data_IF_601119983088
#
_entry.id   IF_601119983088
#
_cell.length_a   1.000
_cell.length_b   1.000
_cell.length_c   1.000
_cell.angle_alpha   90.00
_cell.angle_beta   90.00
_cell.angle_gamma   90.00
#
_symmetry.space_group_name_H-M   'P 1'
#
loop_
_entity.id
_entity.type
_entity.pdbx_description
1 polymer ?
#
# COMPACT_ATOMS: atom_id res chain seq x y z
N UNK A 1 -41.49 -32.74 -23.19
CA UNK A 1 -40.98 -31.14 -22.67
C UNK A 1 -40.48 -31.50 -21.64
N UNK A 2 -40.32 -32.90 -21.06
CA UNK A 2 -39.02 -33.19 -19.83
C UNK A 2 -37.86 -33.22 -20.27
N UNK A 3 -37.13 -33.53 -21.17
CA UNK A 3 -35.87 -33.38 -21.79
C UNK A 3 -35.40 -32.04 -21.68
N UNK A 4 -36.44 -31.05 -22.41
CA UNK A 4 -35.93 -29.79 -22.94
C UNK A 4 -35.84 -29.11 -21.29
N UNK A 5 -36.41 -29.10 -20.47
CA UNK A 5 -36.44 -28.55 -18.67
C UNK A 5 -35.15 -29.38 -18.61
N UNK A 6 -34.70 -30.55 -18.48
CA UNK A 6 -34.11 -30.57 -17.92
C UNK A 6 -31.90 -30.62 -18.13
N UNK A 7 -32.67 -30.08 -19.72
CA UNK A 7 -31.03 -29.62 -20.09
C UNK A 7 -31.22 -28.03 -20.07
N UNK A 8 -31.99 -27.39 -19.87
CA UNK A 8 -31.89 -25.96 -19.34
C UNK A 8 -31.40 -26.06 -18.02
N UNK A 9 -31.63 -26.79 -16.90
CA UNK A 9 -31.43 -27.06 -16.13
C UNK A 9 -30.22 -27.44 -15.43
N UNK A 10 -29.62 -28.14 -16.38
CA UNK A 10 -28.07 -29.01 -16.61
C UNK A 10 -26.66 -27.67 -17.16
N UNK A 11 -27.51 -27.35 -17.97
CA UNK A 11 -26.90 -26.07 -18.84
C UNK A 11 -26.55 -24.92 -17.53
N UNK A 12 -27.59 -23.97 -17.06
CA UNK A 12 -27.65 -23.22 -16.34
C UNK A 12 -26.99 -24.18 -15.15
N UNK A 13 -26.97 -24.96 -14.21
CA UNK A 13 -26.18 -25.70 -13.70
C UNK A 13 -24.66 -25.66 -13.45
N UNK A 14 -24.57 -26.05 -14.68
CA UNK A 14 -22.93 -25.58 -15.02
C UNK A 14 -22.13 -24.51 -15.46
N UNK A 15 -23.22 -23.13 -15.82
CA UNK A 15 -23.12 -22.01 -15.96
C UNK A 15 -22.43 -21.12 -14.89
N UNK A 16 -23.29 -22.11 -13.72
CA UNK A 16 -23.41 -21.08 -12.26
C UNK A 16 -22.15 -21.60 -11.35
N UNK A 17 -21.83 -22.92 -11.63
CA UNK A 17 -20.70 -23.33 -11.06
C UNK A 17 -19.20 -22.96 -11.72
N UNK A 18 -19.38 -22.85 -12.92
CA UNK A 18 -17.87 -22.00 -13.76
C UNK A 18 -17.67 -20.50 -13.49
N UNK A 19 -19.26 -19.93 -12.94
CA UNK A 19 -19.27 -18.78 -12.70
C UNK A 19 -18.77 -18.12 -11.01
N UNK A 20 -18.78 -19.34 -10.59
CA UNK A 20 -18.49 -18.60 -9.23
C UNK A 20 -17.01 -18.47 -8.91
N UNK A 21 -16.19 -19.28 -9.39
CA UNK A 21 -14.74 -19.19 -9.22
C UNK A 21 -13.93 -18.03 -9.75
N UNK A 22 -14.76 -17.57 -11.16
CA UNK A 22 -14.54 -16.25 -12.15
C UNK A 22 -15.55 -15.53 -10.64
N UNK A 23 -16.15 -15.01 -10.51
CA UNK A 23 -16.41 -14.00 -9.71
C UNK A 23 -15.40 -14.22 -8.28
N UNK A 24 -15.42 -15.34 -7.86
CA UNK A 24 -14.48 -15.00 -6.76
C UNK A 24 -13.11 -14.50 -6.72
N UNK A 25 -12.65 -15.11 -7.89
CA UNK A 25 -11.11 -14.49 -8.68
C UNK A 25 -11.35 -13.13 -8.89
N UNK A 26 -12.32 -12.52 -9.22
CA UNK A 26 -12.53 -10.68 -9.57
C UNK A 26 -12.51 -10.55 -8.22
N UNK A 27 -13.52 -10.35 -7.29
CA UNK A 27 -13.18 -9.93 -5.99
C UNK A 27 -12.09 -10.09 -5.08
N UNK A 28 -11.22 -11.00 -5.03
CA UNK A 28 -9.91 -11.17 -4.74
C UNK A 28 -8.80 -10.16 -5.69
N UNK A 29 -8.82 -10.64 -6.68
CA UNK A 29 -8.36 -9.20 -7.73
C UNK A 29 -8.40 -7.57 -7.46
N UNK A 30 -9.75 -7.24 -7.03
CA UNK A 30 -10.35 -6.10 -6.75
C UNK A 30 -9.66 -5.68 -4.88
N UNK A 31 -10.43 -6.52 -4.48
CA UNK A 31 -10.13 -6.47 -2.96
C UNK A 31 -8.91 -6.59 -2.35
N UNK A 32 -7.87 -7.78 -3.00
CA UNK A 32 -6.65 -7.93 -2.00
C UNK A 32 -5.58 -7.36 -2.83
N UNK A 33 -5.11 -8.27 -4.20
CA UNK A 33 -4.06 -7.92 -5.07
C UNK A 33 -4.01 -6.78 -5.87
N UNK A 34 -5.35 -5.77 -5.90
CA UNK A 34 -4.70 -4.57 -6.47
C UNK A 34 -4.46 -3.82 -5.04
N UNK A 35 -4.74 -3.69 -4.15
CA UNK A 35 -3.86 -3.15 -3.43
C UNK A 35 -2.47 -3.61 -3.49
N UNK A 36 -2.57 -4.84 -2.71
CA UNK A 36 -1.62 -5.13 -2.34
C UNK A 36 -0.32 -5.01 -3.84
N UNK A 37 -0.58 -5.09 -4.36
CA UNK A 37 0.39 -4.26 -5.71
C UNK A 37 0.66 -2.95 -5.51
N UNK A 38 -0.25 -2.01 -5.28
CA UNK A 38 0.21 -0.71 -5.13
C UNK A 38 0.95 -0.42 -4.44
N UNK A 39 0.84 -0.86 -2.90
CA UNK A 39 1.66 -1.24 -1.86
C UNK A 39 3.19 -1.46 -1.94
N UNK A 40 3.13 -2.70 -3.16
CA UNK A 40 4.71 -3.16 -3.44
C UNK A 40 5.06 -2.41 -4.75
N UNK A 41 4.60 -1.91 -5.09
CA UNK A 41 5.38 -0.85 -6.34
C UNK A 41 5.95 0.29 -5.46
N UNK A 42 5.22 0.85 -4.36
CA UNK A 42 5.75 2.20 -3.53
C UNK A 42 6.69 1.68 -3.13
N UNK A 43 6.53 0.32 -2.34
CA UNK A 43 7.77 -0.28 -1.64
C UNK A 43 9.16 0.27 -2.63
N UNK A 44 9.16 -1.12 -3.80
CA UNK A 44 10.19 -0.66 -4.68
C UNK A 44 10.89 0.28 -5.13
N UNK A 45 9.54 1.43 -5.12
CA UNK A 45 10.31 2.99 -5.60
C UNK A 45 10.94 3.62 -4.46
N UNK A 46 10.24 3.51 -3.25
CA UNK A 46 10.86 4.09 -1.91
C UNK A 46 12.52 3.18 -1.48
N UNK A 47 12.41 2.23 -2.25
CA UNK A 47 13.62 1.46 -2.16
C UNK A 47 14.36 1.87 -3.29
N UNK A 48 14.15 2.42 -4.44
CA UNK A 48 15.46 2.58 -4.98
C UNK A 48 15.50 4.08 -4.87
N UNK A 49 14.72 4.96 -4.11
CA UNK A 49 15.26 6.23 -3.68
C UNK A 49 15.97 6.12 -2.50
N UNK A 50 15.96 5.33 -1.55
CA UNK A 50 17.25 4.75 -0.66
C UNK A 50 18.44 4.35 -1.11
N UNK A 51 18.15 3.65 -2.31
CA UNK A 51 19.63 3.12 -2.84
C UNK A 51 20.56 4.31 -3.81
N UNK A 52 19.77 5.30 -4.20
CA UNK A 52 20.54 6.12 -5.40
C UNK A 52 20.95 7.31 -4.03
N UNK A 53 20.03 7.48 -2.96
CA UNK A 53 20.87 8.36 -2.34
C UNK A 53 21.74 7.68 -1.14
N UNK A 54 22.03 6.48 -1.30
CA UNK A 54 22.76 5.66 -0.33
C UNK A 54 22.51 5.51 0.83
N UNK A 55 21.41 5.62 1.76
CA UNK A 55 20.58 5.69 2.68
C UNK A 55 20.82 4.34 2.94
N UNK A 56 21.06 4.25 4.63
CA UNK A 56 21.02 3.05 5.49
C UNK A 56 19.75 2.41 5.84
N UNK A 57 18.73 3.25 5.51
CA UNK A 57 17.62 2.92 6.14
C UNK A 57 16.58 1.58 5.27
N UNK A 58 15.29 1.50 5.41
CA UNK A 58 14.60 0.93 4.70
C UNK A 58 12.86 1.32 5.13
N UNK A 59 12.45 1.26 3.77
CA UNK A 59 10.97 1.48 3.97
C UNK A 59 10.12 0.29 3.93
N UNK A 60 8.62 -0.16 5.14
CA UNK A 60 8.18 -0.70 4.78
C UNK A 60 6.81 -0.51 5.02
N UNK A 61 6.05 -1.11 3.85
CA UNK A 61 4.58 -0.79 3.32
C UNK A 61 3.69 -2.35 3.77
N UNK A 62 2.17 -1.51 4.79
CA UNK A 62 1.50 -2.85 5.19
C UNK A 62 -0.09 -2.36 4.37
N UNK A 63 -0.14 -3.11 3.35
CA UNK A 63 -1.48 -2.51 3.05
C UNK A 63 -2.84 -3.16 4.11
N UNK A 64 -2.33 -3.72 4.87
CA UNK A 64 -3.85 -4.09 5.20
C UNK A 64 -4.02 -3.32 6.75
N UNK A 65 -3.54 -2.54 7.54
CA UNK A 65 -3.10 -1.11 7.98
C UNK A 65 -2.90 -0.01 7.12
N UNK A 66 -3.29 -0.34 6.32
CA UNK A 66 -3.09 1.27 5.73
C UNK A 66 -1.59 2.01 6.20
N UNK A 67 -0.64 1.56 6.09
CA UNK A 67 0.88 2.31 6.50
C UNK A 67 1.66 2.17 6.29
N UNK A 68 2.60 2.98 6.07
CA UNK A 68 4.10 3.16 5.79
C UNK A 68 5.08 3.00 6.89
N UNK A 69 6.05 2.36 7.16
CA UNK A 69 7.19 3.11 8.04
C UNK A 69 8.39 3.18 6.95
N UNK A 70 8.94 4.47 7.62
CA UNK A 70 10.45 4.53 7.33
C UNK A 70 11.63 4.38 8.46
N UNK A 71 12.31 3.89 8.32
CA UNK A 71 13.56 3.49 9.26
C UNK A 71 14.66 4.06 8.58
N UNK A 72 15.36 5.73 8.70
CA UNK A 72 16.20 5.76 7.88
C UNK A 72 16.85 6.85 8.57
N UNK A 73 18.19 7.22 9.09
CA UNK A 73 18.77 8.02 9.85
C UNK A 73 19.62 9.12 8.98
N UNK A 74 19.42 9.27 7.37
CA UNK A 74 19.87 9.99 6.40
C UNK A 74 18.37 11.14 6.27
N UNK A 75 17.51 10.11 6.74
CA UNK A 75 15.84 11.05 6.26
C UNK A 75 15.80 12.45 7.18
N UNK A 76 15.88 13.52 6.51
CA UNK A 76 15.97 14.86 6.93
C UNK A 76 15.11 15.90 6.12
N UNK A 77 14.72 17.02 6.49
CA UNK A 77 13.97 18.41 6.23
C UNK A 77 14.62 18.58 4.79
N UNK A 78 16.09 18.47 4.20
CA UNK A 78 16.03 18.81 3.11
C UNK A 78 15.80 17.83 1.57
N UNK A 79 15.57 16.53 2.13
CA UNK A 79 15.52 15.04 1.51
C UNK A 79 14.15 14.56 1.47
N UNK A 80 13.68 15.00 2.65
CA UNK A 80 11.93 13.86 3.03
C UNK A 80 11.20 14.38 1.73
N UNK A 81 11.04 15.17 1.44
CA UNK A 81 10.12 15.53 0.01
C UNK A 81 10.06 14.44 -1.03
N UNK A 82 11.42 13.97 -1.14
CA UNK A 82 11.95 12.52 -2.34
C UNK A 82 10.81 11.66 -2.11
N UNK A 83 10.20 11.58 -1.09
CA UNK A 83 8.99 10.11 -1.03
C UNK A 83 7.62 10.84 -0.98
N UNK A 84 7.78 12.28 -1.18
CA UNK A 84 6.24 12.39 -1.20
C UNK A 84 5.08 12.29 -2.54
N UNK A 85 5.98 11.69 -3.59
CA UNK A 85 5.07 11.29 -5.13
C UNK A 85 5.10 10.10 -4.42
N UNK A 86 5.92 9.31 -4.05
CA UNK A 86 5.48 7.71 -3.93
C UNK A 86 4.23 7.85 -3.16
N UNK A 87 4.37 8.59 -1.60
CA UNK A 87 2.87 8.39 -0.93
C UNK A 87 1.49 8.80 -1.05
N UNK A 88 1.91 10.08 -2.15
CA UNK A 88 0.72 10.34 -2.66
C UNK A 88 0.00 9.11 -3.89
N UNK A 89 0.82 8.28 -4.20
CA UNK A 89 0.37 7.28 -4.95
C UNK A 89 -0.44 6.44 -4.52
N UNK A 90 -0.12 6.07 -3.16
CA UNK A 90 -0.66 5.05 -2.67
C UNK A 90 -2.07 5.26 -2.36
N UNK A 91 -3.54 5.47 -2.41
CA UNK A 91 -4.50 6.02 -2.15
C UNK A 91 -5.13 5.03 -0.88
N UNK A 92 -5.79 5.82 0.08
CA UNK A 92 -6.29 5.32 1.42
C UNK A 92 -4.90 5.00 2.32
N UNK A 93 -3.87 5.76 1.96
CA UNK A 93 -3.14 5.46 3.29
C UNK A 93 -2.90 6.29 4.19
N UNK A 94 -3.20 5.79 5.64
CA UNK A 94 -3.59 6.56 6.88
C UNK A 94 -2.69 6.79 8.20
N UNK A 95 -1.51 5.96 8.08
CA UNK A 95 -0.53 6.26 8.70
C UNK A 95 1.09 6.37 8.44
N UNK A 96 1.81 7.23 8.72
CA UNK A 96 3.25 7.16 8.48
C UNK A 96 3.61 7.09 9.30
N UNK A 97 4.73 6.46 10.09
CA UNK A 97 5.34 6.39 10.72
C UNK A 97 7.07 6.46 10.29
N UNK A 98 7.61 7.45 11.12
CA UNK A 98 8.66 7.67 11.24
C UNK A 98 10.15 7.09 12.43
N UNK A 99 10.72 6.04 11.83
CA UNK A 99 11.52 5.40 12.92
C UNK A 99 13.13 5.94 12.88
N UNK A 100 13.82 6.58 13.87
CA UNK A 100 15.32 6.92 13.53
C UNK A 100 15.63 7.44 12.31
N UNK A 101 14.62 8.72 12.44
CA UNK A 101 15.02 9.61 11.34
C UNK A 101 15.40 11.37 11.94
N UNK A 102 16.39 11.99 11.04
CA UNK A 102 16.90 12.90 11.30
C UNK A 102 15.81 14.30 11.15
N UNK A 103 14.57 14.15 11.02
CA UNK A 103 13.41 15.25 10.81
C UNK A 103 13.40 15.83 11.98
N UNK A 104 13.37 17.06 11.77
CA UNK A 104 13.44 18.36 12.91
C UNK A 104 11.63 18.26 13.29
N UNK A 105 11.52 18.88 14.50
CA UNK A 105 9.38 19.22 14.73
C UNK A 105 8.97 19.62 13.13
N UNK A 106 9.87 21.01 12.88
CA UNK A 106 9.49 21.76 11.57
C UNK A 106 9.43 20.61 10.28
N UNK A 107 9.82 19.91 10.12
CA UNK A 107 10.19 19.06 8.83
C UNK A 107 8.93 17.99 9.48
N UNK A 108 8.56 17.25 10.66
CA UNK A 108 7.49 16.60 10.56
C UNK A 108 6.04 17.22 10.57
N UNK A 109 6.12 18.75 11.31
CA UNK A 109 5.00 19.50 11.06
C UNK A 109 4.97 19.65 9.07
N UNK A 110 5.45 20.19 8.31
CA UNK A 110 5.64 20.33 7.17
C UNK A 110 5.25 18.78 6.23
N UNK A 111 5.47 17.54 7.07
CA UNK A 111 5.04 16.13 6.38
C UNK A 111 3.56 16.05 6.91
N UNK A 112 3.38 16.41 8.00
CA UNK A 112 1.80 16.40 8.45
C UNK A 112 0.71 17.54 7.75
N UNK A 113 1.24 18.61 7.50
CA UNK A 113 0.62 19.68 6.33
C UNK A 113 0.43 18.93 5.28
N UNK A 114 1.26 18.70 4.98
CA UNK A 114 1.48 17.51 2.92
C UNK A 114 0.58 16.72 3.22
N UNK A 115 -0.06 15.63 4.22
CA UNK A 115 -0.41 14.57 4.20
C UNK A 115 -1.37 14.82 5.62
N UNK A 116 -2.62 15.76 5.17
CA UNK A 116 -3.17 16.35 6.90
C UNK A 116 -4.55 15.10 7.55
N UNK A 117 -4.61 13.90 6.03
CA UNK A 117 -5.76 12.90 6.49
C UNK A 117 -4.52 11.84 7.17
N UNK A 118 -3.64 11.63 7.06
CA UNK A 118 -2.38 10.94 7.71
C UNK A 118 -2.00 10.99 9.05
N UNK A 119 -2.78 9.76 9.74
CA UNK A 119 -1.66 9.61 11.39
C UNK A 119 -0.67 9.49 11.07
N UNK A 120 0.48 10.47 12.23
CA UNK A 120 1.81 10.19 12.18
C UNK A 120 2.49 10.39 13.57
N UNK A 121 3.60 9.14 13.43
CA UNK A 121 4.02 8.85 14.74
C UNK A 121 5.64 8.80 14.40
N UNK A 122 5.92 9.53 14.92
CA UNK A 122 7.98 9.74 15.22
C UNK A 122 8.16 8.75 16.26
N UNK A 123 9.32 8.00 16.14
CA UNK A 123 10.34 7.58 16.99
C UNK A 123 11.56 7.49 17.35
N UNK A 124 11.99 7.63 18.41
CA UNK A 124 14.07 7.67 18.39
C UNK A 124 14.48 6.38 18.17
N UNK A 125 13.90 5.50 17.94
CA UNK A 125 14.91 4.13 18.34
C UNK A 125 14.19 2.79 17.08
N UNK A 126 15.34 2.57 16.89
CA UNK A 126 15.31 1.39 15.99
C UNK A 126 14.23 -0.13 16.58
N UNK A 127 13.40 -0.74 16.82
CA UNK A 127 13.06 -1.82 17.21
C UNK A 127 13.81 -2.81 17.14
#
# INVERSE_FOLDING_TARGET
MSDRRKNVLSSLAVVTLLSIPLAAYLLLQIAWFGPARVYADAQARCETVFAENEWSGYPLWFHYDYRVRFVCPELDDSNVALLYPIIHSVDGLRYIELYATSLTPDGVAAMKDEFPDCHFTVYDQWF
#
